data_IF_476640713989
#
_entry.id   IF_476640713989
#
_cell.length_a   1.000
_cell.length_b   1.000
_cell.length_c   1.000
_cell.angle_alpha   90.00
_cell.angle_beta   90.00
_cell.angle_gamma   90.00
#
_symmetry.space_group_name_H-M   'P 1'
#
loop_
_entity.id
_entity.type
_entity.pdbx_description
1 polymer ?
#
# COMPACT_ATOMS: atom_id res chain seq x y z
N UNK A 1 -19.16 6.11 -19.89
CA UNK A 1 -18.63 5.33 -18.86
C UNK A 1 -18.04 5.35 -17.69
N UNK A 2 -19.34 5.54 -16.45
CA UNK A 2 -19.17 6.53 -15.62
C UNK A 2 -18.15 5.57 -14.24
N UNK A 3 -16.92 5.42 -13.87
CA UNK A 3 -16.49 4.59 -12.67
C UNK A 3 -17.62 4.92 -11.67
N UNK A 4 -18.48 4.43 -10.65
CA UNK A 4 -18.55 4.29 -9.66
C UNK A 4 -18.28 3.60 -8.41
N UNK A 5 -17.30 4.30 -7.64
CA UNK A 5 -16.79 3.47 -6.80
C UNK A 5 -18.09 3.10 -6.02
N UNK A 6 -17.92 1.56 -5.54
CA UNK A 6 -18.66 1.06 -5.04
C UNK A 6 -19.37 1.07 -3.28
N UNK A 7 -18.42 2.68 -3.28
CA UNK A 7 -18.27 3.16 -1.97
C UNK A 7 -18.30 4.39 -2.07
N UNK A 8 -19.61 5.43 -1.00
CA UNK A 8 -19.39 6.61 -1.07
C UNK A 8 -18.42 6.90 0.04
N UNK A 9 -16.92 7.38 -0.38
CA UNK A 9 -16.19 8.06 0.49
C UNK A 9 -16.77 9.46 0.72
N UNK A 10 -17.50 9.49 1.93
CA UNK A 10 -17.81 10.82 2.20
C UNK A 10 -16.99 11.63 2.12
N UNK A 11 -16.92 13.01 2.20
CA UNK A 11 -16.39 14.46 1.77
C UNK A 11 -15.47 14.72 2.99
N UNK A 12 -15.89 14.27 4.34
CA UNK A 12 -15.00 14.55 5.47
C UNK A 12 -14.34 13.15 5.44
N UNK A 13 -14.32 12.14 5.10
CA UNK A 13 -12.54 11.25 5.41
C UNK A 13 -11.61 12.28 5.09
N UNK A 14 -11.85 12.77 3.63
CA UNK A 14 -10.38 13.73 3.67
C UNK A 14 -10.70 15.12 4.28
N UNK A 15 -11.63 15.47 4.54
CA UNK A 15 -11.86 16.85 5.20
C UNK A 15 -10.76 16.96 6.26
N UNK A 16 -9.98 15.91 7.24
CA UNK A 16 -8.98 16.15 8.04
C UNK A 16 -7.88 16.85 7.37
N UNK A 17 -7.33 17.76 7.67
CA UNK A 17 -6.21 18.47 7.57
C UNK A 17 -5.17 16.99 7.40
N UNK A 18 -4.30 16.78 6.13
CA UNK A 18 -3.63 15.65 6.68
C UNK A 18 -2.46 16.28 7.31
N UNK A 19 -2.24 15.32 8.36
CA UNK A 19 -1.40 15.98 9.42
C UNK A 19 0.45 16.33 8.63
N UNK A 20 0.66 17.59 8.89
CA UNK A 20 1.84 17.91 8.08
C UNK A 20 2.67 17.09 7.96
N UNK A 21 3.31 16.20 9.08
CA UNK A 21 4.41 14.99 8.94
C UNK A 21 2.99 13.59 9.80
N UNK A 22 3.78 13.15 9.29
CA UNK A 22 3.65 11.58 9.03
C UNK A 22 4.20 10.47 9.82
N UNK A 23 3.56 9.65 10.98
CA UNK A 23 4.39 9.04 12.16
C UNK A 23 4.30 7.64 11.48
N UNK A 24 5.56 6.97 11.80
CA UNK A 24 5.49 5.58 11.42
C UNK A 24 3.81 4.81 11.34
N UNK A 25 3.35 4.90 12.45
CA UNK A 25 2.42 4.04 12.64
C UNK A 25 1.03 4.47 12.44
N UNK A 26 0.88 5.62 11.50
CA UNK A 26 -0.23 6.45 11.14
C UNK A 26 -0.34 5.58 9.88
N UNK A 27 -1.74 4.98 9.56
CA UNK A 27 -2.49 4.67 8.14
C UNK A 27 -1.76 5.20 6.93
N UNK A 28 -1.09 4.39 6.21
CA UNK A 28 -0.64 4.99 4.58
C UNK A 28 -2.05 4.65 3.84
N UNK A 29 -2.51 3.16 3.94
CA UNK A 29 -3.66 2.82 2.89
C UNK A 29 -4.28 2.02 3.17
N UNK A 30 -5.27 1.90 2.46
CA UNK A 30 -6.57 1.06 2.60
C UNK A 30 -6.45 0.14 1.99
N UNK A 31 -6.10 -1.48 1.91
CA UNK A 31 -5.90 -2.38 1.09
C UNK A 31 -7.22 -3.55 0.84
N UNK A 32 -7.65 -3.08 -0.21
CA UNK A 32 -9.24 -3.34 -0.51
C UNK A 32 -8.94 -4.80 -0.62
N UNK A 33 -9.62 -6.57 -0.09
CA UNK A 33 -9.63 -7.75 -0.02
C UNK A 33 -10.97 -8.32 -0.73
N UNK A 34 -11.08 -9.13 -1.77
CA UNK A 34 -11.74 -10.00 -2.53
C UNK A 34 -13.26 -9.67 -1.93
N UNK A 35 -12.92 -10.39 0.11
CA UNK A 35 -14.50 -10.20 0.97
C UNK A 35 -15.23 -11.27 0.52
N UNK A 36 -15.29 -12.86 1.05
CA UNK A 36 -15.93 -13.32 0.84
C UNK A 36 -17.67 -13.73 1.40
N UNK A 37 -17.87 -12.64 2.15
CA UNK A 37 -18.60 -12.48 2.75
C UNK A 37 -19.82 -11.13 2.14
N UNK A 38 -19.31 -10.82 0.83
CA UNK A 38 -20.04 -10.08 -0.03
C UNK A 38 -20.09 -8.18 0.76
N UNK A 39 -19.42 -8.10 1.80
CA UNK A 39 -18.79 -6.88 2.19
C UNK A 39 -17.53 -6.51 2.11
N UNK A 40 -17.39 -5.84 1.33
CA UNK A 40 -16.10 -5.01 1.15
C UNK A 40 -15.19 -4.80 2.75
N UNK A 41 -13.98 -5.72 2.67
CA UNK A 41 -13.12 -5.05 3.74
C UNK A 41 -12.03 -4.60 3.53
N UNK A 42 -11.57 -3.98 4.13
CA UNK A 42 -10.11 -3.13 4.23
C UNK A 42 -9.14 -3.07 5.09
N UNK A 43 -8.23 -3.71 5.00
CA UNK A 43 -6.59 -3.77 5.83
C UNK A 43 -6.06 -2.64 5.44
N UNK A 44 -6.26 -1.99 7.01
CA UNK A 44 -4.84 -0.94 7.30
C UNK A 44 -3.80 -1.29 7.46
N UNK A 45 -2.78 -0.34 6.48
CA UNK A 45 -1.34 -0.77 6.33
C UNK A 45 -0.55 0.32 6.73
N UNK A 46 0.04 0.69 7.96
CA UNK A 46 0.88 1.57 8.00
C UNK A 46 2.33 2.25 7.33
N UNK A 47 2.78 2.91 7.47
CA UNK A 47 4.24 3.28 6.67
C UNK A 47 5.01 2.71 7.40
N UNK A 48 4.99 1.95 8.21
CA UNK A 48 6.54 0.91 9.40
C UNK A 48 5.83 -0.52 8.94
N UNK A 49 4.61 -0.89 8.96
CA UNK A 49 4.61 -2.45 8.32
C UNK A 49 4.68 -2.25 6.62
N UNK A 50 4.17 -1.28 5.97
CA UNK A 50 4.77 -1.27 4.48
C UNK A 50 6.43 -1.67 4.46
N UNK A 51 7.09 -0.47 4.90
CA UNK A 51 8.51 -0.60 5.07
C UNK A 51 9.09 -1.83 5.40
N UNK A 52 8.75 -2.04 6.77
CA UNK A 52 9.32 -3.34 7.16
C UNK A 52 9.32 -4.47 5.79
N UNK A 53 8.03 -4.55 5.57
CA UNK A 53 7.57 -5.94 4.96
C UNK A 53 8.51 -5.81 3.31
N UNK A 54 8.68 -4.72 2.53
CA UNK A 54 9.58 -4.45 1.56
C UNK A 54 10.78 -4.93 1.78
N UNK A 55 11.26 -4.07 3.10
CA UNK A 55 12.65 -4.42 3.37
C UNK A 55 12.82 -6.40 3.60
N UNK A 56 11.56 -7.15 4.14
CA UNK A 56 12.06 -8.73 4.43
C UNK A 56 12.11 -9.09 3.02
N UNK A 57 10.93 -8.35 2.05
CA UNK A 57 11.27 -9.19 0.82
C UNK A 57 12.88 -8.96 -0.15
N UNK A 58 12.97 -7.90 0.01
CA UNK A 58 14.42 -7.59 -0.73
C UNK A 58 15.31 -8.41 0.12
N UNK A 59 15.57 -8.30 1.62
CA UNK A 59 16.28 -9.57 1.70
C UNK A 59 16.39 -10.99 1.68
N UNK A 60 14.74 -11.10 1.54
CA UNK A 60 14.62 -12.79 1.40
C UNK A 60 15.21 -13.37 -0.29
N UNK A 61 15.15 -12.13 -0.83
CA UNK A 61 15.46 -12.62 -2.35
C UNK A 61 17.24 -12.59 -2.33
N UNK A 62 17.85 -12.44 -1.19
CA UNK A 62 19.38 -11.90 -1.71
C UNK A 62 19.63 -10.79 -2.20
N UNK A 63 18.62 -9.64 -2.43
CA UNK A 63 18.91 -8.81 -3.42
C UNK A 63 20.11 -7.59 -2.93
N UNK A 64 21.16 -7.43 -3.78
CA UNK A 64 21.95 -6.38 -3.39
C UNK A 64 22.57 -5.42 -4.25
N UNK A 65 22.78 -4.17 -3.86
CA UNK A 65 22.35 -2.70 -4.57
C UNK A 65 21.29 -2.67 -5.89
N UNK A 66 21.49 -2.13 -6.63
CA UNK A 66 20.64 -1.82 -7.86
C UNK A 66 19.98 -2.79 -8.31
N UNK A 67 18.25 -3.12 -8.08
CA UNK A 67 17.95 -3.90 -9.08
C UNK A 67 16.30 -3.58 -10.11
N UNK A 68 16.45 -4.17 -10.57
CA UNK A 68 15.02 -3.60 -11.67
C UNK A 68 13.90 -4.71 -11.29
N UNK A 69 12.94 -4.06 -10.62
CA UNK A 69 11.53 -4.73 -10.33
C UNK A 69 10.99 -4.76 -12.14
N UNK A 70 9.90 -6.13 -11.68
CA UNK A 70 9.30 -5.60 -13.33
C UNK A 70 7.47 -5.65 -12.17
N UNK A 71 6.98 -4.69 -12.91
CA UNK A 71 5.43 -4.06 -12.69
C UNK A 71 4.60 -5.20 -13.29
N UNK A 72 4.15 -6.11 -13.14
CA UNK A 72 2.77 -6.93 -13.64
C UNK A 72 1.59 -6.96 -13.03
N UNK A 73 1.63 -6.96 -11.89
CA UNK A 73 0.47 -7.10 -10.90
C UNK A 73 -0.04 -5.54 -10.08
N UNK A 74 -1.51 -5.17 -10.34
CA UNK A 74 -1.95 -3.94 -9.70
C UNK A 74 -1.49 -3.65 -8.56
N UNK A 75 -1.31 -2.20 -7.70
CA UNK A 75 -0.88 -1.75 -6.78
C UNK A 75 -1.91 -1.99 -5.81
N UNK A 76 -3.22 -2.24 -6.39
CA UNK A 76 -4.09 -2.26 -5.61
C UNK A 76 -3.77 -4.06 -4.87
N UNK A 77 -3.37 -4.81 -5.40
CA UNK A 77 -2.81 -6.13 -4.83
C UNK A 77 -1.55 -6.02 -4.09
N UNK A 78 -1.57 -7.09 -2.92
CA UNK A 78 -0.33 -7.19 -2.25
C UNK A 78 0.81 -7.02 -2.88
N UNK A 79 1.24 -8.57 -3.29
CA UNK A 79 2.19 -8.31 -4.71
C UNK A 79 2.71 -7.20 -5.57
N UNK A 80 1.43 -6.50 -6.00
CA UNK A 80 1.83 -5.57 -7.03
C UNK A 80 2.46 -4.38 -6.25
N UNK A 81 1.39 -3.82 -4.66
CA UNK A 81 2.40 -3.28 -4.13
C UNK A 81 3.79 -3.05 -3.32
N UNK A 82 4.31 -4.34 -3.06
CA UNK A 82 5.50 -4.85 -2.71
C UNK A 82 6.34 -4.63 -3.87
N UNK A 83 6.14 -4.99 -5.12
CA UNK A 83 6.60 -4.57 -6.53
C UNK A 83 7.03 -2.82 -6.58
N UNK A 84 5.73 -2.69 -6.38
CA UNK A 84 6.04 -0.80 -6.15
C UNK A 84 6.68 0.00 -5.24
N UNK A 85 6.53 -0.88 -3.96
CA UNK A 85 7.47 -0.05 -2.69
C UNK A 85 8.52 -0.48 -3.01
N UNK A 86 9.03 -1.63 -3.58
CA UNK A 86 10.85 -1.81 -3.71
C UNK A 86 11.12 -1.09 -4.83
N UNK A 87 10.44 -0.43 -5.90
CA UNK A 87 11.18 0.19 -7.23
C UNK A 87 11.85 1.81 -6.62
N UNK A 88 11.43 1.88 -4.98
CA UNK A 88 11.55 3.18 -4.56
C UNK A 88 12.96 3.31 -3.67
N UNK A 89 13.88 3.78 -3.67
CA UNK A 89 15.37 3.87 -3.17
C UNK A 89 14.70 4.23 -1.53
N UNK A 90 14.46 3.43 -0.74
CA UNK A 90 14.03 2.85 0.48
C UNK A 90 15.53 3.07 1.26
N UNK A 91 16.18 4.35 1.16
CA UNK A 91 17.21 4.71 2.20
C UNK A 91 17.28 3.63 3.22
N UNK A 92 18.27 2.51 3.79
CA UNK A 92 18.39 1.97 4.48
C UNK A 92 18.80 2.95 5.66
#
# INVERSE_FOLDING_TARGET
MQWRLPFTLTDRMFASTMPLESMPDDDLLLMPTSGSTGQHKFVRLSHRALLFNTRAHVASFGIVGSFKALQILEVSYSYGLIASASSVDIAV
#
